data_IF_077711452120
#
_entry.id   IF_077711452120
#
_cell.length_a   1.000
_cell.length_b   1.000
_cell.length_c   1.000
_cell.angle_alpha   90.00
_cell.angle_beta   90.00
_cell.angle_gamma   90.00
#
_symmetry.space_group_name_H-M   'P 1'
#
loop_
_entity.id
_entity.type
_entity.pdbx_description
1 polymer ?
#
# COMPACT_ATOMS: atom_id res chain seq x y z
N UNK A 1 14.62 -73.64 -9.52
CA UNK A 1 14.93 -72.59 -9.42
C UNK A 1 13.89 -71.74 -9.61
N UNK A 2 12.89 -71.21 -8.40
CA UNK A 2 11.58 -70.28 -8.33
C UNK A 2 12.05 -68.63 -7.96
N UNK A 3 11.31 -67.96 -8.67
CA UNK A 3 11.92 -66.52 -8.23
C UNK A 3 10.09 -65.90 -7.67
N UNK A 4 10.31 -65.62 -6.41
CA UNK A 4 9.43 -64.81 -5.78
C UNK A 4 9.51 -63.73 -5.71
N UNK A 5 8.74 -62.90 -6.96
CA UNK A 5 8.22 -61.58 -7.11
C UNK A 5 7.70 -60.71 -5.67
N UNK A 6 8.28 -60.22 -4.89
CA UNK A 6 7.42 -59.32 -3.27
C UNK A 6 7.05 -58.15 -4.43
N UNK A 7 5.64 -57.55 -4.06
CA UNK A 7 5.05 -56.55 -4.52
C UNK A 7 5.26 -55.43 -3.79
N UNK A 8 5.92 -54.75 -3.29
CA UNK A 8 5.62 -53.32 -2.55
C UNK A 8 4.54 -52.66 -2.65
N UNK A 9 3.02 -52.51 -2.24
CA UNK A 9 2.70 -51.37 -1.90
C UNK A 9 2.95 -50.15 -1.07
N UNK A 10 3.18 -49.10 -1.99
CA UNK A 10 3.61 -47.75 -1.76
C UNK A 10 2.45 -47.03 -1.14
N UNK A 11 1.63 -46.97 0.26
CA UNK A 11 1.12 -46.25 0.55
C UNK A 11 0.95 -45.05 0.00
N UNK A 12 0.37 -44.04 -0.35
CA UNK A 12 0.46 -42.56 -0.76
C UNK A 12 -0.31 -42.23 0.25
N UNK A 13 0.09 -41.60 1.14
CA UNK A 13 -0.71 -40.22 2.18
C UNK A 13 -0.93 -39.23 1.44
N UNK A 14 -1.77 -38.71 1.11
CA UNK A 14 -2.33 -37.13 0.28
C UNK A 14 -2.69 -36.78 1.69
N UNK A 15 -1.66 -35.61 2.05
CA UNK A 15 -1.56 -34.84 2.66
C UNK A 15 -2.62 -33.62 2.79
N UNK A 16 -4.35 -33.33 2.71
CA UNK A 16 -4.99 -32.54 2.80
C UNK A 16 -4.45 -31.47 3.37
N UNK A 17 -3.48 -30.41 2.72
CA UNK A 17 -3.27 -28.93 2.99
C UNK A 17 -4.48 -28.13 2.87
N UNK A 18 -5.11 -28.31 4.31
CA UNK A 18 -6.58 -26.84 4.32
C UNK A 18 -5.78 -25.57 4.18
N UNK A 19 -6.28 -24.66 3.28
CA UNK A 19 -5.29 -23.57 3.08
C UNK A 19 -6.79 -22.83 3.61
N UNK A 20 -6.33 -22.26 5.03
CA UNK A 20 -7.09 -21.37 5.43
C UNK A 20 -6.65 -20.09 4.92
N UNK A 21 -8.11 -19.30 4.52
CA UNK A 21 -7.98 -17.94 4.04
C UNK A 21 -7.53 -17.15 5.38
N UNK A 22 -6.38 -16.33 5.48
CA UNK A 22 -6.51 -15.19 6.22
C UNK A 22 -7.26 -14.14 5.91
N UNK A 23 -8.42 -14.17 6.50
CA UNK A 23 -9.13 -13.26 6.22
C UNK A 23 -8.25 -11.98 7.05
N UNK A 24 -7.70 -10.79 6.40
CA UNK A 24 -7.35 -9.80 6.73
C UNK A 24 -8.57 -8.42 7.03
N UNK A 25 -8.81 -8.88 8.22
CA UNK A 25 -9.97 -8.21 8.74
C UNK A 25 -8.97 -6.67 8.54
N UNK A 26 -9.51 -5.78 7.72
CA UNK A 26 -8.76 -4.35 8.30
C UNK A 26 -9.80 -3.73 9.46
N UNK A 27 -9.77 -3.40 10.33
CA UNK A 27 -10.45 -3.36 11.59
C UNK A 27 -10.42 -2.22 11.15
N UNK A 28 -11.87 -1.45 11.41
CA UNK A 28 -12.39 0.17 11.67
C UNK A 28 -12.55 0.01 13.08
N UNK A 29 -11.65 1.43 13.58
CA UNK A 29 -11.45 1.77 14.38
C UNK A 29 -12.70 2.44 14.77
N UNK A 30 -13.18 2.41 15.94
CA UNK A 30 -14.38 3.28 16.01
C UNK A 30 -14.04 4.47 17.04
N UNK A 31 -12.86 4.84 17.24
CA UNK A 31 -12.22 5.73 18.35
C UNK A 31 -11.54 7.25 17.71
N UNK A 32 -11.48 7.30 16.38
CA UNK A 32 -11.02 8.58 16.13
C UNK A 32 -10.59 8.97 14.91
N UNK A 33 -10.09 9.30 14.08
CA UNK A 33 -10.14 10.12 12.55
C UNK A 33 -9.68 8.93 11.58
N UNK A 34 -10.36 8.54 10.56
CA UNK A 34 -9.92 7.21 10.28
C UNK A 34 -8.26 7.19 9.40
N UNK A 35 -7.41 6.64 9.90
CA UNK A 35 -5.88 6.20 9.79
C UNK A 35 -5.75 5.93 8.06
N UNK A 36 -5.32 6.48 7.34
CA UNK A 36 -4.27 6.69 6.05
C UNK A 36 -3.63 5.18 6.19
N UNK A 37 -4.57 3.87 5.35
CA UNK A 37 -3.94 2.52 5.08
C UNK A 37 -3.12 2.94 3.83
N UNK A 38 -2.25 2.18 3.40
CA UNK A 38 -1.49 2.05 2.03
C UNK A 38 -1.16 0.42 2.11
N UNK A 39 -1.66 0.05 0.72
CA UNK A 39 -0.79 -1.30 0.14
C UNK A 39 -0.09 -0.78 -1.28
N UNK A 40 1.14 -1.09 -1.37
CA UNK A 40 2.28 -0.97 -1.89
C UNK A 40 2.40 -2.78 -3.03
N UNK A 41 2.20 -2.11 -4.33
CA UNK A 41 2.47 -3.38 -5.05
C UNK A 41 3.21 -2.61 -6.31
N UNK A 42 4.40 -4.28 -6.19
CA UNK A 42 5.48 -3.64 -7.52
C UNK A 42 5.26 -4.67 -8.67
N UNK A 43 5.21 -4.18 -9.85
CA UNK A 43 5.04 -4.77 -11.12
C UNK A 43 3.48 -5.95 -10.99
N UNK A 44 2.68 -5.61 -10.45
CA UNK A 44 1.59 -5.75 -9.96
C UNK A 44 1.47 -7.11 -9.26
N UNK A 45 2.56 -7.06 -7.98
CA UNK A 45 2.52 -7.72 -7.51
C UNK A 45 2.87 -7.04 -5.94
N UNK A 46 1.79 -7.65 -4.60
CA UNK A 46 1.11 -6.77 -3.75
C UNK A 46 3.34 -7.29 -2.91
N UNK A 47 3.63 -6.29 -2.06
CA UNK A 47 5.23 -6.23 -1.74
C UNK A 47 4.51 -6.32 -0.04
N UNK A 48 3.82 -5.27 0.38
CA UNK A 48 3.64 -4.56 1.50
C UNK A 48 2.42 -4.20 2.06
N UNK A 49 1.48 -3.52 3.01
CA UNK A 49 0.64 -2.90 3.55
C UNK A 49 1.07 -2.32 4.45
N UNK A 50 0.51 -1.08 5.12
CA UNK A 50 0.66 -0.31 6.27
C UNK A 50 -0.55 0.54 6.38
N UNK A 51 -0.62 0.98 7.79
CA UNK A 51 -1.51 1.95 8.38
C UNK A 51 -0.10 3.07 8.17
N UNK A 52 -0.92 4.32 7.92
CA UNK A 52 0.60 5.23 7.91
C UNK A 52 -0.40 6.43 9.48
N UNK A 53 0.52 5.64 10.36
CA UNK A 53 0.50 6.26 12.16
C UNK A 53 1.19 7.51 12.19
N UNK A 54 2.51 7.73 11.50
CA UNK A 54 3.15 9.02 11.51
C UNK A 54 3.60 9.67 9.97
N UNK A 55 4.21 10.55 10.24
CA UNK A 55 5.23 11.40 8.95
C UNK A 55 6.32 10.91 8.83
N UNK A 56 6.64 9.85 9.16
CA UNK A 56 8.09 8.96 8.62
C UNK A 56 7.97 8.21 7.65
N UNK A 57 9.25 8.19 6.99
CA UNK A 57 9.32 7.20 5.53
C UNK A 57 9.28 5.76 5.92
N UNK A 58 8.35 5.21 5.60
CA UNK A 58 7.94 3.80 5.20
C UNK A 58 8.88 2.61 4.05
N UNK A 59 10.09 2.51 5.18
CA UNK A 59 10.91 1.72 3.92
C UNK A 59 10.66 0.12 3.42
N UNK A 60 10.80 -0.22 2.34
CA UNK A 60 10.59 -1.11 1.21
C UNK A 60 11.58 -1.62 0.57
N UNK A 61 12.32 -2.71 0.44
CA UNK A 61 13.14 -3.49 -0.48
C UNK A 61 12.52 -3.69 -1.74
N UNK A 62 12.88 -3.08 -3.20
CA UNK A 62 12.27 -3.59 -4.45
C UNK A 62 12.86 -4.63 -4.76
N UNK A 63 11.82 -5.75 -5.68
CA UNK A 63 12.77 -6.51 -6.63
C UNK A 63 13.96 -6.28 -7.20
N UNK A 64 14.23 -4.85 -7.83
CA UNK A 64 15.53 -4.54 -8.34
C UNK A 64 16.64 -4.44 -7.27
N UNK A 65 16.34 -4.62 -6.09
CA UNK A 65 17.40 -4.41 -4.62
C UNK A 65 17.29 -3.08 -4.12
N UNK A 66 16.25 -2.14 -4.51
CA UNK A 66 16.59 -0.71 -4.43
C UNK A 66 15.65 -0.67 -3.22
N UNK A 67 16.08 0.39 -1.74
CA UNK A 67 15.12 0.73 -0.95
C UNK A 67 14.54 2.04 -1.31
N UNK A 68 13.37 1.34 -0.86
CA UNK A 68 12.72 2.84 -1.77
C UNK A 68 11.83 3.25 -0.11
N UNK A 69 12.15 4.53 0.16
CA UNK A 69 11.22 5.15 1.11
C UNK A 69 10.10 5.78 0.61
N UNK A 70 9.33 5.22 1.63
CA UNK A 70 7.77 5.94 1.16
C UNK A 70 7.45 7.02 1.99
N UNK A 71 6.63 8.07 1.80
CA UNK A 71 6.63 9.02 2.95
C UNK A 71 4.80 9.75 2.53
N UNK A 72 3.63 9.54 3.36
CA UNK A 72 2.52 9.63 2.95
C UNK A 72 2.41 10.94 4.61
N UNK A 73 1.95 12.43 3.77
CA UNK A 73 1.51 13.53 4.80
C UNK A 73 0.37 13.43 4.23
N UNK A 74 -0.46 14.22 5.32
CA UNK A 74 -2.13 14.74 5.15
C UNK A 74 -1.43 16.85 4.42
N UNK A 75 -2.09 16.73 3.31
CA UNK A 75 -2.43 18.05 2.76
C UNK A 75 -2.84 19.05 3.47
N UNK A 76 -1.92 20.07 3.59
CA UNK A 76 -2.07 21.30 3.88
C UNK A 76 -3.16 22.31 3.61
N UNK A 77 -3.96 23.12 4.31
CA UNK A 77 -4.96 23.66 4.01
C UNK A 77 -4.96 24.51 2.85
N UNK A 78 -3.57 25.17 2.81
CA UNK A 78 -3.08 26.19 1.81
C UNK A 78 -3.40 25.49 0.07
N UNK A 79 -2.82 24.12 0.13
CA UNK A 79 -2.88 23.22 -1.33
C UNK A 79 -4.74 22.97 -1.37
N UNK A 80 -5.34 23.03 -0.22
CA UNK A 80 -6.52 23.06 -1.21
C UNK A 80 -7.24 24.42 -1.43
N UNK A 81 -7.01 25.30 -0.85
CA UNK A 81 -7.48 26.80 -1.44
C UNK A 81 -6.52 26.89 -2.91
N UNK A 82 -5.15 26.36 -3.30
CA UNK A 82 -4.47 26.28 -4.43
C UNK A 82 -5.65 25.62 -5.43
N UNK A 83 -5.88 24.87 -4.73
CA UNK A 83 -6.50 23.91 -6.03
C UNK A 83 -8.42 24.42 -6.40
N UNK A 84 -8.93 24.69 -5.56
CA UNK A 84 -10.20 25.06 -5.54
C UNK A 84 -9.76 26.94 -6.56
N UNK A 85 -8.58 27.82 -6.04
CA UNK A 85 -9.33 28.62 -6.69
C UNK A 85 -8.56 28.11 -8.41
N UNK A 86 -7.70 27.28 -8.75
CA UNK A 86 -7.94 27.10 -10.26
C UNK A 86 -8.37 26.14 -10.66
N UNK A 87 -9.10 25.42 -10.13
CA UNK A 87 -10.12 24.14 -10.78
C UNK A 87 -11.61 24.81 -10.33
N UNK A 88 -11.94 26.20 -10.06
CA UNK A 88 -13.51 26.43 -9.61
C UNK A 88 -14.51 25.44 -9.17
N UNK A 89 -13.87 24.66 -8.66
CA UNK A 89 -15.05 23.53 -7.54
C UNK A 89 -15.38 24.16 -6.51
N UNK A 90 -15.99 23.40 -6.13
CA UNK A 90 -16.60 23.66 -5.19
C UNK A 90 -16.11 22.85 -3.26
N UNK A 91 -15.65 21.63 -4.10
CA UNK A 91 -15.36 20.69 -3.24
C UNK A 91 -14.46 19.66 -3.33
N UNK A 92 -13.75 19.27 -2.74
CA UNK A 92 -12.59 18.36 -3.35
C UNK A 92 -12.67 16.80 -2.11
N UNK A 93 -12.05 15.43 -2.87
CA UNK A 93 -12.06 14.50 -1.68
C UNK A 93 -10.61 14.87 -1.28
N UNK A 94 -10.07 14.25 0.28
CA UNK A 94 -9.11 14.95 1.01
C UNK A 94 -7.69 13.99 0.22
N UNK A 95 -6.95 14.81 0.11
CA UNK A 95 -5.32 14.73 -0.35
C UNK A 95 -4.41 14.72 0.29
N UNK A 96 -3.33 13.37 -0.27
CA UNK A 96 -1.94 13.09 0.80
C UNK A 96 -1.09 13.54 -0.16
N UNK A 97 -0.20 14.52 0.31
CA UNK A 97 1.47 13.91 -0.13
C UNK A 97 2.05 13.12 -0.20
N UNK A 98 2.47 12.26 -1.30
CA UNK A 98 3.44 10.92 -1.24
C UNK A 98 4.49 11.48 -1.82
N UNK A 99 5.97 11.52 -0.94
CA UNK A 99 6.97 11.53 -1.71
C UNK A 99 7.58 9.82 -1.71
N UNK A 100 8.22 9.74 -3.08
CA UNK A 100 9.16 8.61 -3.23
C UNK A 100 10.57 9.04 -2.93
N UNK A 101 11.78 8.34 -2.54
CA UNK A 101 13.03 8.34 -1.90
C UNK A 101 13.78 7.36 -2.32
N UNK A 102 15.33 7.42 -3.11
CA UNK A 102 15.70 6.37 -3.20
C UNK A 102 15.99 6.57 -1.68
N UNK A 103 16.62 5.41 -0.76
CA UNK A 103 17.12 5.36 0.40
C UNK A 103 18.75 4.92 0.60
N UNK A 104 19.04 3.98 -0.78
CA UNK A 104 20.35 3.82 -0.88
C UNK A 104 21.70 4.96 -1.13
N UNK A 105 21.21 6.17 -1.51
CA UNK A 105 21.66 7.31 -1.57
C UNK A 105 22.39 7.69 -0.91
N UNK A 106 23.53 8.30 -0.32
CA UNK A 106 23.87 9.08 0.91
C UNK A 106 23.20 10.37 0.88
N UNK A 107 23.01 10.92 -0.21
CA UNK A 107 22.29 12.43 -0.51
C UNK A 107 20.91 11.85 -1.00
N UNK A 108 19.64 12.33 -0.59
CA UNK A 108 18.41 12.28 -0.92
C UNK A 108 18.26 13.05 -2.65
N UNK A 109 18.72 12.50 -3.35
CA UNK A 109 18.33 12.65 -4.57
C UNK A 109 16.61 13.28 -4.68
N UNK A 110 16.63 14.42 -5.23
CA UNK A 110 16.05 15.89 -4.97
C UNK A 110 14.13 14.80 -4.87
N UNK A 111 13.31 14.81 -3.73
CA UNK A 111 12.29 14.26 -3.28
C UNK A 111 11.37 14.60 -4.70
N UNK A 112 10.86 13.16 -5.27
CA UNK A 112 10.15 13.85 -6.00
C UNK A 112 8.23 13.37 -4.96
N UNK A 113 7.37 14.15 -5.12
CA UNK A 113 6.23 14.21 -4.79
C UNK A 113 5.17 14.38 -5.37
N UNK A 114 4.06 14.05 -5.39
CA UNK A 114 2.91 13.60 -5.94
C UNK A 114 1.55 14.22 -4.88
N UNK A 115 0.68 14.17 -5.67
CA UNK A 115 -0.80 14.78 -4.14
C UNK A 115 -2.00 13.54 -5.30
N UNK A 116 -2.43 13.25 -4.10
CA UNK A 116 -3.13 11.67 -4.41
C UNK A 116 -4.53 12.09 -3.66
N UNK A 117 -5.76 11.48 -3.90
CA UNK A 117 -7.05 11.22 -3.24
C UNK A 117 -6.13 10.53 -2.13
N UNK A 118 -6.62 10.56 -0.69
CA UNK A 118 -6.84 9.16 0.57
C UNK A 118 -7.59 7.89 0.02
N UNK A 119 -8.25 7.88 -1.07
CA UNK A 119 -9.63 6.73 -1.27
C UNK A 119 -9.00 6.71 -3.47
N UNK A 120 -7.48 6.46 -3.45
CA UNK A 120 -7.25 6.52 -4.64
C UNK A 120 -5.94 5.50 -5.23
N UNK A 121 -5.92 5.16 -6.34
CA UNK A 121 -4.58 4.40 -6.44
C UNK A 121 -3.47 5.20 -7.68
N UNK A 122 -2.60 5.29 -7.38
CA UNK A 122 -1.31 5.70 -7.84
C UNK A 122 -0.03 5.41 -8.39
N UNK A 123 0.03 5.62 -9.57
CA UNK A 123 0.82 4.45 -10.18
C UNK A 123 2.59 5.30 -10.61
N UNK A 124 3.69 4.63 -10.22
CA UNK A 124 4.52 5.26 -10.48
C UNK A 124 5.75 4.14 -11.52
N UNK A 125 5.99 4.75 -12.48
CA UNK A 125 6.92 3.79 -13.53
C UNK A 125 8.47 4.06 -13.26
N UNK A 126 9.56 3.72 -13.54
CA UNK A 126 10.32 3.41 -14.20
C UNK A 126 11.11 3.48 -12.23
N UNK A 127 10.77 2.96 -11.20
CA UNK A 127 11.66 3.37 -10.06
C UNK A 127 12.80 2.83 -9.90
N UNK A 128 13.81 3.15 -9.47
CA UNK A 128 15.28 2.86 -9.15
C UNK A 128 15.67 2.54 -10.70
N UNK A 129 15.25 2.98 -11.90
CA UNK A 129 16.15 2.54 -13.20
C UNK A 129 17.20 3.75 -13.02
N UNK A 130 18.54 2.64 -13.32
CA UNK A 130 20.04 3.06 -13.69
C UNK A 130 20.53 2.47 -14.74
N UNK A 131 21.81 2.84 -15.03
CA UNK A 131 22.07 1.99 -16.50
C UNK A 131 22.66 0.47 -15.63
N UNK A 132 22.16 0.13 -14.28
CA UNK A 132 23.04 -1.23 -14.57
C UNK A 132 21.35 -2.12 -13.37
N UNK A 133 20.55 -1.77 -13.46
CA UNK A 133 19.67 -1.94 -13.18
C UNK A 133 17.99 -1.34 -13.66
N UNK A 134 17.19 -2.24 -13.74
CA UNK A 134 15.29 -1.64 -14.47
C UNK A 134 15.02 -1.65 -13.38
N UNK A 135 13.91 -0.23 -13.78
CA UNK A 135 13.10 0.66 -13.32
C UNK A 135 11.96 -0.38 -12.69
N UNK A 136 11.47 -0.69 -11.58
CA UNK A 136 10.37 -1.20 -10.61
C UNK A 136 8.92 -0.42 -11.44
N UNK A 137 7.93 -0.74 -11.58
CA UNK A 137 6.06 -0.42 -11.76
C UNK A 137 6.18 -0.32 -10.27
N UNK A 138 5.80 0.57 -9.80
CA UNK A 138 5.58 1.04 -7.79
C UNK A 138 3.62 1.37 -8.30
N UNK A 139 3.14 0.91 -7.58
CA UNK A 139 1.38 1.01 -7.43
C UNK A 139 1.58 1.38 -5.77
N UNK A 140 0.52 2.13 -6.09
CA UNK A 140 0.30 2.32 -4.37
C UNK A 140 -1.25 2.32 -4.45
N UNK A 141 -1.86 1.65 -3.39
CA UNK A 141 -3.53 1.77 -3.07
C UNK A 141 -3.63 2.44 -1.80
N UNK A 142 -4.18 3.48 -2.11
CA UNK A 142 -4.58 4.31 -0.67
C UNK A 142 -5.65 4.26 -0.49
N UNK A 143 -6.40 3.94 1.03
CA UNK A 143 -8.15 3.82 1.65
C UNK A 143 -7.29 4.27 2.84
N UNK A 144 -8.26 5.38 2.96
CA UNK A 144 -9.15 5.89 3.87
C UNK A 144 -10.22 5.56 4.47
N UNK A 145 -10.52 4.51 5.43
CA UNK A 145 -12.00 3.74 5.32
C UNK A 145 -12.71 4.94 6.08
N UNK A 146 -13.93 5.67 5.85
CA UNK A 146 -14.68 5.79 6.75
C UNK A 146 -15.67 4.89 7.45
N UNK A 147 -15.12 4.59 8.39
CA UNK A 147 -15.92 3.65 9.76
C UNK A 147 -17.45 4.28 10.20
N UNK A 148 -18.54 3.80 9.30
CA UNK A 148 -19.61 4.32 10.19
C UNK A 148 -20.00 3.27 11.40
N UNK A 149 -20.28 4.37 12.04
CA UNK A 149 -20.38 4.23 13.77
C UNK A 149 -22.07 4.28 13.82
N UNK A 150 -22.78 3.56 14.71
CA UNK A 150 -23.93 3.77 15.31
C UNK A 150 -23.57 5.75 16.03
N UNK A 151 -23.25 5.78 16.44
CA UNK A 151 -22.88 7.13 17.61
C UNK A 151 -22.76 8.35 16.39
N UNK A 152 -21.77 7.83 15.27
CA UNK A 152 -21.90 8.54 14.14
C UNK A 152 -23.42 8.70 13.14
N UNK A 153 -24.32 8.18 13.40
CA UNK A 153 -25.54 8.26 12.61
C UNK A 153 -26.49 8.74 13.22
N UNK A 154 -26.44 8.72 14.78
CA UNK A 154 -27.35 9.99 15.64
C UNK A 154 -26.66 11.14 15.97
N UNK A 155 -25.56 11.66 15.49
CA UNK A 155 -25.04 12.71 15.94
C UNK A 155 -25.58 13.63 14.36
N UNK A 156 -26.13 13.71 13.07
CA UNK A 156 -26.71 14.28 12.30
C UNK A 156 -28.08 14.05 12.21
N UNK A 157 -29.13 13.37 13.38
CA UNK A 157 -30.37 13.46 13.55
C UNK A 157 -31.04 14.43 14.42
N UNK A 158 -29.95 15.95 14.44
CA UNK A 158 -30.28 16.81 15.57
C UNK A 158 -30.58 18.26 14.99
#
# INVERSE_FOLDING_TARGET
MTQIQKKWQVLTMAAAFFVTPLSFAMGCNDAGEPVQFVELSANGKVLDSWDVLNTEYHRVKLPNGMELGIKIEPAEKEKYLEILKQSKRTAFSELVKITLQDMNQSAPKKDSFTWGGTNSRQGYGNVGKNDDRPGVQVDLWLLKPHCVSEKSLMKDSK
#
